data_IF_945303814670
#
_entry.id   IF_945303814670
#
_cell.length_a   1.000
_cell.length_b   1.000
_cell.length_c   1.000
_cell.angle_alpha   90.00
_cell.angle_beta   90.00
_cell.angle_gamma   90.00
#
_symmetry.space_group_name_H-M   'P 1'
#
loop_
_entity.id
_entity.type
_entity.pdbx_description
1 polymer ?
2 water ?
#
# COMPACT_ATOMS: atom_id res chain seq x y z
N UNK A 7 12.55 -29.36 -14.50
CA UNK A 7 11.68 -30.27 -13.75
C UNK A 7 11.23 -29.67 -12.43
N UNK A 8 9.95 -29.85 -12.10
CA UNK A 8 9.37 -29.27 -10.88
C UNK A 8 8.37 -30.23 -10.24
N UNK A 9 8.46 -30.38 -8.92
CA UNK A 9 7.66 -31.38 -8.20
C UNK A 9 6.48 -30.80 -7.39
N UNK A 10 6.61 -29.57 -6.90
CA UNK A 10 5.64 -29.02 -5.94
C UNK A 10 5.63 -27.48 -5.94
N UNK A 11 4.47 -26.89 -6.24
CA UNK A 11 4.36 -25.43 -6.39
C UNK A 11 3.38 -24.79 -5.40
N UNK A 12 3.78 -23.66 -4.81
CA UNK A 12 2.84 -22.84 -4.04
C UNK A 12 2.23 -21.76 -4.94
N UNK A 13 0.91 -21.78 -5.04
CA UNK A 13 0.18 -20.87 -5.91
C UNK A 13 -0.57 -19.83 -5.09
N UNK A 14 -0.47 -18.58 -5.49
CA UNK A 14 -1.31 -17.53 -4.89
C UNK A 14 -2.71 -17.74 -5.46
N UNK A 15 -3.61 -18.22 -4.60
CA UNK A 15 -4.92 -18.66 -5.06
C UNK A 15 -6.05 -17.83 -4.46
N UNK A 16 -6.88 -17.28 -5.33
CA UNK A 16 -8.02 -16.46 -4.90
C UNK A 16 -9.36 -17.19 -5.04
N UNK A 17 -9.38 -18.28 -5.80
CA UNK A 17 -10.62 -18.99 -6.05
C UNK A 17 -11.30 -18.52 -7.32
N UNK A 18 -10.82 -17.41 -7.88
CA UNK A 18 -11.34 -16.88 -9.12
C UNK A 18 -11.11 -17.81 -10.30
N UNK A 19 -11.70 -17.48 -11.45
CA UNK A 19 -11.68 -18.40 -12.58
C UNK A 19 -10.28 -18.56 -13.16
N UNK A 20 -9.56 -17.44 -13.25
CA UNK A 20 -8.25 -17.42 -13.87
C UNK A 20 -7.18 -18.18 -13.10
N UNK A 21 -7.15 -18.00 -11.77
CA UNK A 21 -6.21 -18.75 -10.95
C UNK A 21 -6.63 -20.22 -10.76
N UNK A 22 -7.91 -20.53 -11.03
CA UNK A 22 -8.39 -21.90 -11.03
C UNK A 22 -7.91 -22.58 -12.30
N UNK A 23 -7.91 -21.82 -13.38
CA UNK A 23 -7.36 -22.32 -14.64
C UNK A 23 -5.85 -22.52 -14.49
N UNK A 24 -5.19 -21.58 -13.83
CA UNK A 24 -3.75 -21.69 -13.58
C UNK A 24 -3.40 -22.91 -12.73
N UNK A 25 -4.16 -23.12 -11.67
CA UNK A 25 -4.00 -24.31 -10.83
C UNK A 25 -4.02 -25.62 -11.64
N UNK A 26 -4.94 -25.73 -12.60
CA UNK A 26 -5.03 -26.96 -13.40
C UNK A 26 -3.88 -27.08 -14.39
N UNK A 27 -3.44 -25.93 -14.91
CA UNK A 27 -2.33 -25.88 -15.85
C UNK A 27 -1.01 -26.28 -15.19
N UNK A 28 -0.85 -25.89 -13.93
CA UNK A 28 0.35 -26.26 -13.18
C UNK A 28 0.42 -27.79 -13.05
N UNK A 29 -0.64 -28.39 -12.52
CA UNK A 29 -0.74 -29.84 -12.34
C UNK A 29 -0.45 -30.64 -13.58
N UNK A 30 -0.80 -30.08 -14.74
CA UNK A 30 -0.69 -30.80 -15.99
C UNK A 30 0.62 -30.54 -16.73
N UNK A 31 1.01 -29.28 -16.83
CA UNK A 31 2.18 -28.89 -17.61
C UNK A 31 3.50 -29.17 -16.92
N UNK A 32 3.54 -28.85 -15.63
CA UNK A 32 4.73 -29.12 -14.84
C UNK A 32 4.61 -30.46 -14.12
N UNK A 33 3.40 -31.00 -14.15
CA UNK A 33 3.14 -32.32 -13.60
C UNK A 33 3.56 -32.38 -12.14
N UNK A 34 2.91 -31.55 -11.33
CA UNK A 34 3.35 -31.39 -9.95
C UNK A 34 2.19 -31.32 -8.98
N UNK A 35 2.55 -31.30 -7.70
CA UNK A 35 1.60 -31.11 -6.63
C UNK A 35 1.47 -29.61 -6.43
N UNK A 36 0.24 -29.11 -6.44
CA UNK A 36 0.01 -27.69 -6.22
C UNK A 36 -0.38 -27.43 -4.78
N UNK A 37 0.24 -26.41 -4.18
CA UNK A 37 -0.12 -25.93 -2.85
C UNK A 37 -0.85 -24.59 -3.03
N UNK A 38 -2.01 -24.44 -2.40
CA UNK A 38 -2.70 -23.15 -2.52
C UNK A 38 -2.47 -22.26 -1.29
N UNK A 39 -2.40 -20.96 -1.55
CA UNK A 39 -2.24 -19.96 -0.50
C UNK A 39 -3.21 -18.81 -0.74
N UNK A 40 -4.14 -18.64 0.19
CA UNK A 40 -5.11 -17.54 0.14
C UNK A 40 -4.93 -16.71 1.40
N UNK A 41 -4.81 -15.39 1.23
CA UNK A 41 -4.57 -14.47 2.34
C UNK A 41 -5.66 -13.43 2.47
N UNK A 42 -6.09 -13.17 3.70
CA UNK A 42 -6.98 -12.05 3.97
C UNK A 42 -6.13 -10.81 4.31
N UNK A 43 -6.17 -9.80 3.46
CA UNK A 43 -5.53 -8.51 3.78
C UNK A 43 -6.51 -7.34 3.71
N UNK A 44 -7.79 -7.63 3.95
CA UNK A 44 -8.83 -6.62 3.85
C UNK A 44 -9.65 -6.61 2.56
N UNK A 45 -9.59 -7.69 1.79
CA UNK A 45 -10.32 -7.78 0.53
C UNK A 45 -11.83 -7.79 0.77
N UNK A 46 -12.25 -8.18 1.97
CA UNK A 46 -13.67 -8.31 2.24
C UNK A 46 -14.26 -9.52 1.53
N UNK A 47 -13.45 -10.56 1.36
CA UNK A 47 -13.93 -11.82 0.82
C UNK A 47 -13.88 -12.91 1.88
N UNK A 48 -14.92 -13.72 1.95
CA UNK A 48 -14.90 -14.92 2.79
C UNK A 48 -13.76 -15.82 2.33
N UNK A 49 -12.97 -16.29 3.27
CA UNK A 49 -11.83 -17.17 2.97
C UNK A 49 -12.26 -18.62 2.70
N UNK A 50 -13.24 -19.11 3.46
CA UNK A 50 -13.68 -20.51 3.38
C UNK A 50 -13.92 -21.09 1.98
N UNK A 51 -14.69 -20.39 1.11
CA UNK A 51 -15.02 -20.99 -0.19
C UNK A 51 -13.80 -21.30 -1.05
N UNK A 52 -12.70 -20.59 -0.80
CA UNK A 52 -11.44 -20.83 -1.50
C UNK A 52 -10.91 -22.22 -1.17
N UNK A 53 -10.96 -22.59 0.11
CA UNK A 53 -10.62 -23.96 0.52
C UNK A 53 -11.48 -24.98 -0.23
N UNK A 54 -12.78 -24.74 -0.29
CA UNK A 54 -13.71 -25.64 -0.96
C UNK A 54 -13.48 -25.68 -2.46
N UNK A 55 -13.22 -24.53 -3.07
CA UNK A 55 -12.94 -24.53 -4.50
C UNK A 55 -11.65 -25.32 -4.77
N UNK A 56 -10.66 -25.11 -3.90
CA UNK A 56 -9.39 -25.80 -3.99
C UNK A 56 -9.55 -27.31 -3.85
N UNK A 57 -10.40 -27.74 -2.92
CA UNK A 57 -10.69 -29.15 -2.75
C UNK A 57 -11.33 -29.77 -3.98
N UNK A 58 -12.28 -29.07 -4.59
CA UNK A 58 -13.02 -29.61 -5.72
C UNK A 58 -12.12 -29.70 -6.96
N UNK A 59 -11.05 -28.92 -6.94
CA UNK A 59 -10.05 -28.89 -8.00
C UNK A 59 -8.86 -29.85 -7.78
N UNK A 60 -8.89 -30.64 -6.71
CA UNK A 60 -7.90 -31.68 -6.53
C UNK A 60 -6.76 -31.40 -5.56
N UNK A 61 -6.80 -30.25 -4.91
CA UNK A 61 -5.77 -29.90 -3.93
C UNK A 61 -5.97 -30.75 -2.68
N UNK A 62 -4.88 -31.23 -2.10
CA UNK A 62 -5.00 -31.94 -0.83
C UNK A 62 -5.34 -30.92 0.25
N UNK A 63 -6.12 -31.35 1.24
CA UNK A 63 -6.43 -30.51 2.40
C UNK A 63 -5.18 -29.89 3.00
N UNK A 64 -4.17 -30.72 3.25
CA UNK A 64 -2.96 -30.22 3.91
C UNK A 64 -2.16 -29.25 3.04
N UNK A 65 -2.52 -29.13 1.77
CA UNK A 65 -1.85 -28.19 0.86
C UNK A 65 -2.68 -26.95 0.61
N UNK A 66 -3.72 -26.79 1.40
CA UNK A 66 -4.55 -25.59 1.35
C UNK A 66 -4.20 -24.67 2.53
N UNK A 67 -3.67 -23.49 2.21
CA UNK A 67 -3.26 -22.55 3.26
C UNK A 67 -4.13 -21.30 3.24
N UNK A 68 -4.85 -21.09 4.33
CA UNK A 68 -5.68 -19.91 4.50
C UNK A 68 -5.19 -19.09 5.70
N UNK A 69 -4.72 -17.87 5.44
CA UNK A 69 -4.12 -17.05 6.49
C UNK A 69 -4.71 -15.63 6.60
N UNK A 70 -4.99 -15.20 7.83
CA UNK A 70 -5.43 -13.85 8.10
C UNK A 70 -4.18 -13.00 8.40
N UNK A 71 -3.90 -12.02 7.54
CA UNK A 71 -2.70 -11.19 7.66
C UNK A 71 -3.02 -9.71 7.84
N UNK A 72 -4.25 -9.40 8.27
CA UNK A 72 -4.68 -8.02 8.38
C UNK A 72 -3.86 -7.20 9.39
N UNK A 73 -3.75 -7.71 10.60
CA UNK A 73 -2.99 -7.02 11.64
C UNK A 73 -1.54 -6.80 11.22
N UNK A 74 -0.92 -7.84 10.67
CA UNK A 74 0.48 -7.77 10.25
C UNK A 74 0.70 -6.81 9.09
N UNK A 75 -0.25 -6.79 8.15
CA UNK A 75 -0.25 -5.84 7.06
C UNK A 75 -0.14 -4.39 7.57
N UNK A 76 -1.04 -4.02 8.49
CA UNK A 76 -1.05 -2.65 9.01
C UNK A 76 0.18 -2.41 9.88
N UNK A 77 0.52 -3.38 10.71
CA UNK A 77 1.59 -3.23 11.69
C UNK A 77 2.99 -3.14 11.07
N UNK A 78 3.29 -4.02 10.12
CA UNK A 78 4.66 -4.13 9.65
C UNK A 78 4.85 -3.61 8.23
N UNK A 79 3.78 -3.09 7.64
CA UNK A 79 3.88 -2.62 6.27
C UNK A 79 3.25 -1.24 6.11
N UNK A 80 1.98 -1.13 6.48
CA UNK A 80 1.25 0.13 6.34
C UNK A 80 1.76 1.24 7.28
N UNK A 81 1.73 1.01 8.59
CA UNK A 81 2.24 2.01 9.54
C UNK A 81 3.71 2.39 9.29
N UNK A 82 4.58 1.40 9.02
CA UNK A 82 5.97 1.81 8.73
C UNK A 82 6.11 2.78 7.53
N UNK A 83 5.32 2.56 6.49
CA UNK A 83 5.36 3.42 5.31
C UNK A 83 4.82 4.83 5.61
N UNK A 84 3.77 4.91 6.42
CA UNK A 84 3.16 6.19 6.73
C UNK A 84 4.07 7.11 7.60
N UNK A 85 5.02 6.52 8.30
CA UNK A 85 6.01 7.28 9.06
C UNK A 85 6.73 8.25 8.14
N UNK A 86 6.81 7.89 6.85
CA UNK A 86 7.53 8.68 5.88
C UNK A 86 6.65 9.69 5.17
N UNK A 87 5.35 9.69 5.48
CA UNK A 87 4.37 10.41 4.69
C UNK A 87 4.46 10.06 3.18
N UNK A 88 4.79 8.80 2.90
CA UNK A 88 5.02 8.30 1.53
C UNK A 88 3.83 8.58 0.64
N UNK A 89 4.08 9.28 -0.44
CA UNK A 89 3.05 9.47 -1.43
C UNK A 89 3.77 9.51 -2.77
N UNK A 90 3.22 8.78 -3.73
CA UNK A 90 3.85 8.58 -5.03
C UNK A 90 3.34 9.63 -6.00
N UNK A 91 4.25 10.38 -6.63
CA UNK A 91 3.88 11.43 -7.57
C UNK A 91 2.90 12.49 -6.98
N UNK A 92 2.94 12.67 -5.66
CA UNK A 92 2.18 13.69 -4.95
C UNK A 92 0.71 13.35 -4.74
N UNK A 93 0.31 12.14 -5.10
CA UNK A 93 -1.11 11.76 -5.01
C UNK A 93 -1.34 10.33 -4.50
N UNK A 94 -0.60 9.36 -5.05
CA UNK A 94 -0.91 7.95 -4.81
C UNK A 94 -0.37 7.41 -3.49
N UNK A 95 -1.27 6.89 -2.65
CA UNK A 95 -0.94 6.32 -1.34
C UNK A 95 -0.49 4.85 -1.36
N UNK A 96 -0.12 4.35 -2.53
CA UNK A 96 0.58 3.08 -2.63
C UNK A 96 -0.14 1.84 -2.07
N UNK A 97 -1.47 1.85 -2.10
CA UNK A 97 -2.25 0.74 -1.56
C UNK A 97 -1.94 -0.64 -2.15
N UNK A 98 -1.68 -0.71 -3.46
CA UNK A 98 -1.40 -2.00 -4.09
C UNK A 98 0.04 -2.41 -3.80
N UNK A 99 0.94 -1.46 -4.00
CA UNK A 99 2.37 -1.65 -3.84
C UNK A 99 2.79 -2.11 -2.44
N UNK A 100 2.12 -1.60 -1.41
CA UNK A 100 2.55 -1.92 -0.05
C UNK A 100 2.08 -3.31 0.36
N UNK A 101 1.00 -3.76 -0.27
CA UNK A 101 0.38 -5.03 0.10
C UNK A 101 1.12 -6.21 -0.52
N UNK A 102 1.65 -6.00 -1.73
CA UNK A 102 2.33 -7.05 -2.46
C UNK A 102 3.43 -7.79 -1.68
N UNK A 103 4.36 -7.05 -1.05
CA UNK A 103 5.49 -7.76 -0.43
C UNK A 103 5.06 -8.66 0.71
N UNK A 104 4.01 -8.27 1.44
CA UNK A 104 3.47 -9.15 2.48
C UNK A 104 3.02 -10.51 1.89
N UNK A 105 2.33 -10.47 0.76
CA UNK A 105 1.85 -11.68 0.10
C UNK A 105 3.03 -12.54 -0.42
N UNK A 106 3.98 -11.92 -1.11
CA UNK A 106 5.10 -12.64 -1.72
C UNK A 106 6.00 -13.33 -0.68
N UNK A 107 6.16 -12.66 0.46
CA UNK A 107 7.01 -13.17 1.52
C UNK A 107 6.35 -14.36 2.19
N UNK A 108 5.06 -14.21 2.47
CA UNK A 108 4.29 -15.26 3.11
C UNK A 108 4.21 -16.49 2.22
N UNK A 109 4.09 -16.25 0.92
CA UNK A 109 4.04 -17.33 -0.05
C UNK A 109 5.37 -18.05 -0.11
N UNK A 110 6.46 -17.28 -0.02
CA UNK A 110 7.80 -17.84 -0.07
C UNK A 110 8.06 -18.72 1.15
N UNK A 111 7.46 -18.34 2.27
CA UNK A 111 7.69 -19.06 3.52
C UNK A 111 6.87 -20.32 3.61
N UNK A 112 5.66 -20.30 3.08
CA UNK A 112 4.86 -21.52 2.94
C UNK A 112 5.59 -22.51 2.03
N UNK A 113 6.17 -22.00 0.94
CA UNK A 113 7.01 -22.80 0.05
C UNK A 113 8.13 -23.52 0.78
N UNK A 114 8.82 -22.76 1.63
CA UNK A 114 9.94 -23.28 2.41
C UNK A 114 9.45 -24.31 3.40
N UNK A 115 8.38 -23.96 4.09
CA UNK A 115 7.78 -24.82 5.09
C UNK A 115 7.31 -26.16 4.51
N UNK A 116 6.62 -26.12 3.37
CA UNK A 116 6.09 -27.33 2.73
C UNK A 116 7.12 -28.11 1.92
N UNK A 117 8.29 -27.52 1.70
CA UNK A 117 9.32 -28.18 0.91
C UNK A 117 9.14 -27.93 -0.57
N UNK A 118 8.24 -27.00 -0.90
CA UNK A 118 7.97 -26.63 -2.29
C UNK A 118 9.15 -25.96 -2.98
N UNK A 119 9.45 -26.41 -4.20
CA UNK A 119 10.59 -25.91 -4.97
C UNK A 119 10.21 -24.80 -5.96
N UNK A 120 8.92 -24.49 -6.06
CA UNK A 120 8.48 -23.43 -6.94
C UNK A 120 7.33 -22.62 -6.35
N UNK A 121 7.19 -21.38 -6.80
CA UNK A 121 6.01 -20.58 -6.50
C UNK A 121 5.42 -20.07 -7.80
N UNK A 122 4.20 -19.58 -7.74
CA UNK A 122 3.50 -19.15 -8.95
C UNK A 122 2.46 -18.08 -8.60
N UNK A 123 2.00 -17.34 -9.61
CA UNK A 123 1.01 -16.28 -9.36
C UNK A 123 0.26 -16.00 -10.64
N UNK A 124 -0.93 -15.40 -10.50
CA UNK A 124 -1.76 -15.06 -11.64
C UNK A 124 -1.67 -13.61 -12.11
N UNK A 125 -0.63 -12.90 -11.66
CA UNK A 125 -0.40 -11.53 -12.11
C UNK A 125 -0.19 -11.42 -13.63
N UNK A 126 -0.61 -10.28 -14.19
CA UNK A 126 -0.48 -10.05 -15.63
C UNK A 126 0.97 -10.14 -16.10
N UNK A 127 1.16 -10.62 -17.32
CA UNK A 127 2.50 -10.78 -17.88
C UNK A 127 3.13 -9.47 -18.33
N UNK A 128 2.40 -8.37 -18.19
CA UNK A 128 2.90 -7.06 -18.64
C UNK A 128 2.59 -5.91 -17.68
N UNK A 129 2.24 -6.25 -16.44
CA UNK A 129 1.90 -5.24 -15.43
C UNK A 129 2.97 -5.09 -14.37
N UNK A 130 2.73 -4.19 -13.41
CA UNK A 130 3.68 -3.97 -12.32
C UNK A 130 3.75 -5.17 -11.39
N UNK A 131 2.63 -5.89 -11.30
CA UNK A 131 2.43 -6.84 -10.21
C UNK A 131 3.36 -8.05 -10.23
N UNK A 132 3.74 -8.51 -11.42
CA UNK A 132 4.63 -9.65 -11.54
C UNK A 132 5.99 -9.34 -10.90
N UNK A 133 6.48 -8.11 -11.13
CA UNK A 133 7.75 -7.66 -10.57
C UNK A 133 7.72 -7.65 -9.04
N UNK A 134 6.66 -7.07 -8.48
CA UNK A 134 6.49 -6.99 -7.03
C UNK A 134 6.55 -8.37 -6.37
N UNK A 135 5.84 -9.33 -6.95
CA UNK A 135 5.79 -10.70 -6.43
C UNK A 135 7.16 -11.38 -6.47
N UNK A 136 7.83 -11.29 -7.60
CA UNK A 136 9.06 -12.04 -7.81
C UNK A 136 10.26 -11.48 -7.02
N UNK A 137 10.37 -10.16 -6.93
CA UNK A 137 11.38 -9.55 -6.07
C UNK A 137 11.20 -10.03 -4.62
N UNK A 138 9.97 -10.01 -4.14
CA UNK A 138 9.65 -10.54 -2.82
C UNK A 138 10.03 -11.99 -2.59
N UNK A 139 9.62 -12.89 -3.51
CA UNK A 139 9.97 -14.31 -3.45
C UNK A 139 11.46 -14.50 -3.25
N UNK A 140 12.23 -13.86 -4.11
CA UNK A 140 13.67 -14.02 -4.10
C UNK A 140 14.37 -13.36 -2.90
N UNK A 141 13.69 -12.45 -2.20
CA UNK A 141 14.24 -11.91 -0.96
C UNK A 141 14.26 -12.99 0.11
N UNK A 142 13.23 -13.83 0.13
CA UNK A 142 13.10 -14.82 1.20
C UNK A 142 13.54 -16.21 0.80
N UNK A 143 13.36 -16.55 -0.47
CA UNK A 143 13.82 -17.84 -0.95
C UNK A 143 14.34 -17.71 -2.38
N UNK A 144 15.63 -17.33 -2.51
CA UNK A 144 16.27 -17.00 -3.78
C UNK A 144 16.53 -18.22 -4.64
N UNK A 145 16.28 -19.41 -4.11
CA UNK A 145 16.46 -20.64 -4.88
C UNK A 145 15.16 -21.08 -5.53
N UNK A 146 14.06 -20.44 -5.16
CA UNK A 146 12.75 -20.82 -5.67
C UNK A 146 12.66 -20.71 -7.18
N UNK A 147 12.07 -21.73 -7.79
CA UNK A 147 11.68 -21.66 -9.19
C UNK A 147 10.47 -20.76 -9.26
N UNK A 148 10.45 -19.85 -10.22
CA UNK A 148 9.30 -18.96 -10.38
C UNK A 148 8.54 -19.26 -11.68
N UNK A 149 7.26 -19.58 -11.54
CA UNK A 149 6.43 -19.92 -12.69
C UNK A 149 5.37 -18.86 -12.90
N UNK A 150 5.47 -18.14 -14.01
CA UNK A 150 4.51 -17.11 -14.35
C UNK A 150 3.82 -17.56 -15.60
N UNK A 151 2.69 -18.29 -15.45
CA UNK A 151 2.00 -18.92 -16.59
C UNK A 151 1.55 -17.88 -17.63
N UNK A 152 1.13 -16.72 -17.16
CA UNK A 152 0.79 -15.59 -18.03
C UNK A 152 1.94 -15.24 -18.99
N UNK A 153 3.17 -15.46 -18.54
CA UNK A 153 4.34 -15.23 -19.38
C UNK A 153 4.78 -16.51 -20.11
N UNK A 154 4.36 -17.67 -19.60
CA UNK A 154 4.87 -18.94 -20.11
C UNK A 154 3.98 -19.66 -21.10
N UNK A 155 2.70 -19.83 -20.78
CA UNK A 155 1.81 -20.70 -21.54
C UNK A 155 1.48 -20.23 -22.96
N UNK A 156 0.96 -21.16 -23.77
CA UNK A 156 0.51 -20.86 -25.13
C UNK A 156 -0.98 -20.54 -25.15
N UNK A 157 -1.50 -20.20 -23.99
CA UNK A 157 -2.94 -19.99 -23.79
C UNK A 157 -3.29 -18.51 -23.89
N UNK A 158 -2.96 -17.89 -25.02
CA UNK A 158 -3.11 -16.44 -25.12
C UNK A 158 -4.30 -15.98 -25.97
N UNK A 159 -5.25 -16.89 -26.21
CA UNK A 159 -6.55 -16.53 -26.74
C UNK A 159 -7.56 -16.61 -25.60
N UNK A 160 -8.68 -15.90 -25.73
CA UNK A 160 -9.81 -16.11 -24.82
C UNK A 160 -10.48 -17.42 -25.16
N UNK A 161 -10.61 -17.71 -26.46
CA UNK A 161 -11.21 -18.96 -26.92
C UNK A 161 -10.34 -20.16 -26.53
N UNK A 162 -9.02 -19.98 -26.65
CA UNK A 162 -8.09 -21.05 -26.29
C UNK A 162 -7.93 -21.13 -24.77
N UNK A 163 -8.48 -20.15 -24.06
CA UNK A 163 -8.47 -20.12 -22.61
C UNK A 163 -9.75 -20.78 -22.07
N UNK A 164 -10.85 -20.57 -22.79
CA UNK A 164 -12.13 -21.15 -22.39
C UNK A 164 -12.12 -22.63 -22.65
N UNK A 165 -11.53 -23.00 -23.78
CA UNK A 165 -11.39 -24.40 -24.18
C UNK A 165 -10.60 -25.20 -23.15
N UNK A 166 -9.54 -24.59 -22.62
CA UNK A 166 -8.72 -25.25 -21.61
C UNK A 166 -9.50 -25.49 -20.32
N UNK A 167 -10.20 -24.45 -19.86
CA UNK A 167 -11.03 -24.55 -18.67
C UNK A 167 -12.00 -25.71 -18.78
N UNK A 168 -12.70 -25.79 -19.90
CA UNK A 168 -13.66 -26.85 -20.14
C UNK A 168 -13.01 -28.23 -20.08
N UNK A 169 -11.88 -28.38 -20.77
CA UNK A 169 -11.16 -29.65 -20.88
C UNK A 169 -10.68 -30.20 -19.53
N UNK A 170 -10.34 -29.31 -18.60
CA UNK A 170 -9.88 -29.72 -17.28
C UNK A 170 -10.98 -29.59 -16.23
N UNK A 171 -12.19 -29.26 -16.67
CA UNK A 171 -13.35 -29.20 -15.80
C UNK A 171 -13.24 -28.16 -14.69
N UNK A 180 -21.15 -8.79 -9.60
CA UNK A 180 -19.93 -8.12 -9.18
C UNK A 180 -19.64 -6.92 -10.05
N UNK A 181 -18.72 -6.07 -9.60
CA UNK A 181 -18.28 -4.89 -10.35
C UNK A 181 -17.52 -5.28 -11.61
N UNK A 182 -17.85 -4.63 -12.72
CA UNK A 182 -17.20 -4.89 -14.01
C UNK A 182 -15.78 -4.28 -14.11
N UNK A 183 -15.33 -3.53 -13.09
CA UNK A 183 -13.98 -2.95 -13.12
C UNK A 183 -12.92 -3.93 -12.64
N UNK A 184 -11.71 -3.76 -13.16
CA UNK A 184 -10.57 -4.53 -12.68
C UNK A 184 -10.14 -3.91 -11.34
N UNK A 185 -10.32 -4.66 -10.26
CA UNK A 185 -10.15 -4.11 -8.91
C UNK A 185 -9.09 -4.78 -8.05
N UNK A 186 -8.40 -3.97 -7.25
CA UNK A 186 -7.56 -4.49 -6.19
C UNK A 186 -8.00 -3.88 -4.86
N UNK A 187 -8.38 -4.73 -3.91
CA UNK A 187 -8.85 -4.27 -2.62
C UNK A 187 -8.03 -4.86 -1.49
N UNK A 188 -7.75 -4.00 -0.50
CA UNK A 188 -7.16 -4.39 0.77
C UNK A 188 -7.54 -3.36 1.85
N UNK A 189 -7.00 -3.54 3.05
CA UNK A 189 -7.32 -2.71 4.19
C UNK A 189 -6.93 -1.25 3.97
N UNK A 190 -6.03 -1.01 3.03
CA UNK A 190 -5.57 0.35 2.76
C UNK A 190 -6.37 1.02 1.65
N UNK A 191 -6.63 0.29 0.57
CA UNK A 191 -7.39 0.90 -0.51
C UNK A 191 -8.25 -0.07 -1.36
N UNK A 192 -9.02 0.51 -2.27
CA UNK A 192 -9.63 -0.23 -3.38
C UNK A 192 -9.15 0.48 -4.64
N UNK A 193 -8.72 -0.29 -5.61
CA UNK A 193 -8.23 0.26 -6.88
C UNK A 193 -9.24 -0.04 -7.99
N UNK A 194 -9.38 0.89 -8.94
CA UNK A 194 -10.22 0.64 -10.12
C UNK A 194 -9.47 0.97 -11.40
N UNK A 195 -9.55 0.04 -12.35
CA UNK A 195 -9.09 0.28 -13.71
C UNK A 195 -10.02 -0.36 -14.72
N UNK A 196 -9.88 0.06 -15.97
CA UNK A 196 -10.64 -0.54 -17.06
C UNK A 196 -11.88 0.26 -17.36
N UNK A 197 -12.63 -0.21 -18.37
CA UNK A 197 -13.86 0.44 -18.83
C UNK A 197 -13.64 1.90 -19.21
N UNK A 198 -14.55 2.78 -18.80
CA UNK A 198 -14.45 4.20 -19.17
C UNK A 198 -13.15 4.83 -18.69
N UNK A 199 -12.58 4.27 -17.61
CA UNK A 199 -11.33 4.81 -17.05
C UNK A 199 -10.17 4.76 -18.03
N UNK A 200 -10.30 3.90 -19.04
CA UNK A 200 -9.29 3.75 -20.10
C UNK A 200 -8.97 5.08 -20.78
N UNK A 201 -9.99 5.91 -21.00
CA UNK A 201 -9.76 7.26 -21.51
C UNK A 201 -9.52 8.23 -20.36
N UNK A 202 -8.28 8.74 -20.24
CA UNK A 202 -8.00 9.66 -19.12
C UNK A 202 -8.70 11.02 -19.29
N UNK A 203 -9.24 11.29 -20.48
CA UNK A 203 -10.01 12.50 -20.73
C UNK A 203 -11.48 12.35 -20.34
N UNK A 204 -11.87 11.12 -19.97
CA UNK A 204 -13.25 10.80 -19.61
C UNK A 204 -13.37 10.69 -18.09
N UNK A 205 -14.42 11.29 -17.53
CA UNK A 205 -14.70 11.21 -16.10
C UNK A 205 -15.18 9.81 -15.72
N UNK A 206 -14.92 9.38 -14.48
CA UNK A 206 -15.46 8.09 -14.05
C UNK A 206 -16.99 8.15 -13.85
N UNK A 207 -17.68 7.02 -13.99
CA UNK A 207 -19.10 6.99 -13.71
C UNK A 207 -19.30 6.81 -12.21
N UNK A 208 -20.35 7.41 -11.68
CA UNK A 208 -20.53 7.50 -10.22
C UNK A 208 -20.71 6.14 -9.55
N UNK A 209 -21.29 5.20 -10.28
CA UNK A 209 -21.62 3.91 -9.68
C UNK A 209 -20.42 2.97 -9.59
N UNK A 210 -19.27 3.44 -10.04
CA UNK A 210 -18.03 2.66 -9.95
C UNK A 210 -17.52 2.56 -8.51
N UNK A 211 -17.64 3.66 -7.77
CA UNK A 211 -17.07 3.75 -6.41
C UNK A 211 -17.84 2.87 -5.44
N UNK A 212 -17.21 1.81 -4.94
CA UNK A 212 -17.96 0.82 -4.17
C UNK A 212 -17.83 0.94 -2.66
N UNK A 213 -16.80 1.65 -2.21
CA UNK A 213 -16.46 1.68 -0.80
C UNK A 213 -16.96 2.93 -0.07
N UNK A 214 -16.65 4.10 -0.61
CA UNK A 214 -16.91 5.36 0.09
C UNK A 214 -18.13 6.08 -0.47
N UNK A 215 -18.88 6.76 0.40
CA UNK A 215 -19.92 7.66 -0.06
C UNK A 215 -19.23 8.74 -0.88
N UNK A 216 -19.94 9.37 -1.79
CA UNK A 216 -19.41 10.56 -2.43
C UNK A 216 -19.54 11.70 -1.41
N UNK A 217 -18.71 12.75 -1.55
CA UNK A 217 -18.89 13.93 -0.69
C UNK A 217 -20.29 14.51 -0.78
N UNK A 218 -20.96 14.36 -1.93
CA UNK A 218 -22.33 14.81 -2.08
C UNK A 218 -23.33 14.01 -1.23
N UNK A 219 -23.06 12.73 -1.02
CA UNK A 219 -23.97 11.89 -0.24
C UNK A 219 -23.55 11.78 1.22
N UNK A 220 -22.36 12.29 1.50
CA UNK A 220 -21.84 12.34 2.87
C UNK A 220 -22.71 13.26 3.72
N UNK A 221 -22.75 13.00 5.03
CA UNK A 221 -23.67 13.72 5.94
C UNK A 221 -23.44 15.23 5.98
N UNK A 222 -24.47 15.99 6.31
CA UNK A 222 -24.34 17.44 6.43
C UNK A 222 -23.73 17.86 7.76
N UNK A 223 -23.49 16.88 8.63
CA UNK A 223 -22.91 17.13 9.96
C UNK A 223 -21.47 16.67 10.04
N UNK A 224 -20.56 17.59 10.32
CA UNK A 224 -19.16 17.26 10.50
C UNK A 224 -18.99 16.41 11.76
N UNK A 225 -17.84 15.72 11.84
CA UNK A 225 -17.51 14.82 12.93
C UNK A 225 -16.08 15.08 13.41
N UNK A 226 -15.92 15.29 14.72
CA UNK A 226 -14.59 15.42 15.30
C UNK A 226 -14.07 14.06 15.73
N UNK A 227 -12.79 13.81 15.46
CA UNK A 227 -12.11 12.60 15.88
C UNK A 227 -10.76 12.97 16.50
N UNK A 228 -10.32 12.16 17.47
CA UNK A 228 -9.01 12.34 18.07
C UNK A 228 -8.14 11.10 17.84
N UNK A 229 -6.95 11.32 17.29
CA UNK A 229 -6.04 10.22 16.98
C UNK A 229 -4.77 10.28 17.85
N UNK A 230 -4.53 9.23 18.63
CA UNK A 230 -3.31 9.10 19.43
C UNK A 230 -2.20 8.35 18.69
N UNK A 231 -0.98 8.89 18.77
CA UNK A 231 0.20 8.31 18.12
C UNK A 231 1.29 7.95 19.14
N UNK A 232 2.01 6.87 18.85
CA UNK A 232 3.16 6.47 19.66
C UNK A 232 4.29 6.12 18.72
N UNK A 233 5.38 6.88 18.80
CA UNK A 233 6.52 6.67 17.91
C UNK A 233 6.09 6.68 16.44
N UNK A 234 5.18 7.59 16.11
CA UNK A 234 4.85 7.79 14.72
C UNK A 234 3.72 6.91 14.20
N UNK A 235 3.30 5.92 14.98
CA UNK A 235 2.23 5.01 14.60
C UNK A 235 0.92 5.28 15.35
N UNK A 236 -0.19 5.16 14.63
CA UNK A 236 -1.51 5.24 15.25
C UNK A 236 -1.69 4.13 16.27
N UNK A 237 -2.21 4.48 17.45
CA UNK A 237 -2.43 3.51 18.52
C UNK A 237 -3.85 3.58 19.08
N UNK A 238 -4.51 4.72 18.91
CA UNK A 238 -5.86 4.90 19.44
C UNK A 238 -6.69 5.89 18.63
N UNK A 239 -8.00 5.66 18.64
CA UNK A 239 -8.94 6.54 17.96
C UNK A 239 -10.09 6.83 18.90
N UNK A 240 -10.31 8.12 19.20
CA UNK A 240 -11.26 8.55 20.23
C UNK A 240 -11.06 7.79 21.52
N UNK A 241 -9.80 7.64 21.93
CA UNK A 241 -9.48 7.01 23.20
C UNK A 241 -9.48 5.49 23.14
N UNK A 242 -9.95 4.96 22.02
CA UNK A 242 -10.05 3.52 21.87
C UNK A 242 -8.76 2.93 21.31
N UNK A 243 -8.12 2.05 22.10
CA UNK A 243 -6.94 1.32 21.66
C UNK A 243 -7.32 0.03 20.91
N UNK A 244 -7.14 0.02 19.60
CA UNK A 244 -7.49 -1.16 18.80
C UNK A 244 -6.24 -1.85 18.27
N UNK A 245 -6.40 -3.08 17.76
CA UNK A 245 -5.35 -3.75 17.02
C UNK A 245 -5.06 -2.92 15.78
N UNK A 246 -3.87 -3.07 15.18
CA UNK A 246 -3.56 -2.30 13.98
C UNK A 246 -4.62 -2.37 12.88
N UNK A 247 -5.11 -3.57 12.56
CA UNK A 247 -6.17 -3.70 11.55
C UNK A 247 -7.40 -2.99 12.07
N UNK A 248 -7.65 -3.18 13.37
CA UNK A 248 -8.76 -2.54 14.04
C UNK A 248 -8.75 -1.04 13.84
N UNK A 249 -7.58 -0.44 14.00
CA UNK A 249 -7.42 1.01 13.89
C UNK A 249 -7.66 1.50 12.47
N UNK A 250 -7.04 0.84 11.49
CA UNK A 250 -7.15 1.25 10.10
C UNK A 250 -8.59 1.06 9.60
N UNK A 251 -9.22 -0.02 10.06
CA UNK A 251 -10.63 -0.30 9.73
C UNK A 251 -11.53 0.84 10.24
N UNK A 252 -11.37 1.19 11.51
CA UNK A 252 -12.13 2.30 12.08
C UNK A 252 -11.96 3.59 11.25
N UNK A 253 -10.72 3.95 10.91
CA UNK A 253 -10.47 5.11 10.06
C UNK A 253 -11.11 5.01 8.68
N UNK A 254 -11.12 3.78 8.13
CA UNK A 254 -11.80 3.51 6.86
C UNK A 254 -13.28 3.85 6.92
N UNK A 255 -13.95 3.34 7.94
CA UNK A 255 -15.37 3.57 8.14
C UNK A 255 -15.71 5.05 8.31
N UNK A 256 -14.81 5.76 9.00
CA UNK A 256 -14.96 7.19 9.18
C UNK A 256 -14.79 7.90 7.84
N UNK A 257 -13.72 7.55 7.13
CA UNK A 257 -13.48 8.08 5.80
C UNK A 257 -14.59 7.81 4.80
N UNK A 258 -15.10 6.58 4.81
CA UNK A 258 -16.16 6.18 3.88
C UNK A 258 -17.43 6.96 4.16
N UNK A 259 -17.77 7.03 5.45
CA UNK A 259 -18.96 7.75 5.92
C UNK A 259 -19.01 9.18 5.41
N UNK A 260 -17.85 9.84 5.41
CA UNK A 260 -17.76 11.25 5.05
C UNK A 260 -17.21 11.50 3.65
N UNK A 261 -17.10 10.45 2.84
CA UNK A 261 -16.73 10.61 1.45
C UNK A 261 -15.29 11.05 1.23
N UNK A 262 -14.40 10.56 2.08
CA UNK A 262 -13.00 10.95 2.07
C UNK A 262 -12.11 9.91 1.35
N UNK A 263 -11.15 10.37 0.55
CA UNK A 263 -10.10 9.48 0.09
C UNK A 263 -10.13 9.08 -1.38
N UNK A 264 -11.01 9.71 -2.17
CA UNK A 264 -11.10 9.37 -3.58
C UNK A 264 -9.99 10.04 -4.39
N UNK A 265 -9.55 9.38 -5.45
CA UNK A 265 -8.45 9.89 -6.24
C UNK A 265 -8.53 9.45 -7.70
N UNK A 266 -8.21 10.36 -8.61
CA UNK A 266 -8.24 10.05 -10.02
C UNK A 266 -6.94 10.51 -10.70
N UNK A 267 -6.09 9.55 -11.03
CA UNK A 267 -4.79 9.87 -11.62
C UNK A 267 -4.44 8.97 -12.79
N UNK A 268 -3.58 9.48 -13.68
CA UNK A 268 -2.71 8.59 -14.44
C UNK A 268 -1.34 8.57 -13.73
N UNK A 269 -0.75 7.39 -13.65
CA UNK A 269 0.48 7.21 -12.90
C UNK A 269 1.52 6.58 -13.83
N UNK A 270 2.80 6.77 -13.53
CA UNK A 270 3.83 6.05 -14.30
C UNK A 270 4.10 4.69 -13.68
N UNK A 271 3.97 3.65 -14.47
CA UNK A 271 4.24 2.31 -13.99
C UNK A 271 5.73 2.00 -14.01
N UNK A 272 6.14 1.00 -13.24
CA UNK A 272 7.52 0.55 -13.30
C UNK A 272 7.74 -0.14 -14.64
N UNK A 273 6.82 -1.04 -14.98
CA UNK A 273 6.84 -1.83 -16.22
C UNK A 273 5.73 -1.39 -17.17
N UNK A 274 6.11 -0.90 -18.35
CA UNK A 274 5.15 -0.32 -19.26
C UNK A 274 5.10 1.20 -19.09
N UNK A 275 4.06 1.82 -19.60
CA UNK A 275 4.04 3.27 -19.60
C UNK A 275 3.09 3.84 -18.55
N UNK A 276 2.18 4.68 -19.01
CA UNK A 276 1.27 5.37 -18.10
C UNK A 276 -0.06 4.65 -18.03
N UNK A 277 -0.73 4.73 -16.89
CA UNK A 277 -1.97 4.01 -16.68
C UNK A 277 -2.95 4.88 -15.90
N UNK A 278 -4.21 4.88 -16.29
CA UNK A 278 -5.22 5.64 -15.55
C UNK A 278 -6.00 4.77 -14.55
N UNK A 279 -6.02 5.18 -13.29
CA UNK A 279 -6.72 4.44 -12.27
C UNK A 279 -7.41 5.36 -11.27
N UNK A 280 -8.44 4.83 -10.60
CA UNK A 280 -9.10 5.54 -9.51
C UNK A 280 -8.85 4.76 -8.24
N UNK A 281 -8.83 5.45 -7.10
CA UNK A 281 -8.48 4.82 -5.84
C UNK A 281 -9.33 5.35 -4.69
N UNK A 282 -9.72 4.46 -3.80
CA UNK A 282 -10.38 4.87 -2.58
C UNK A 282 -9.47 4.54 -1.41
N UNK A 283 -8.94 5.58 -0.77
CA UNK A 283 -8.08 5.41 0.39
C UNK A 283 -8.61 6.21 1.59
N UNK A 284 -9.79 5.81 2.11
CA UNK A 284 -10.46 6.62 3.13
C UNK A 284 -9.67 6.77 4.42
N UNK A 285 -9.26 5.66 5.03
CA UNK A 285 -8.50 5.69 6.25
C UNK A 285 -7.11 6.28 6.09
N UNK A 286 -6.44 5.94 4.99
CA UNK A 286 -5.08 6.37 4.78
C UNK A 286 -4.96 7.86 4.51
N UNK A 287 -5.95 8.42 3.82
CA UNK A 287 -6.00 9.84 3.55
C UNK A 287 -6.08 10.63 4.87
N UNK A 288 -6.88 10.14 5.81
CA UNK A 288 -6.95 10.72 7.15
C UNK A 288 -5.65 10.50 7.94
N UNK A 289 -5.05 9.33 7.79
CA UNK A 289 -3.82 9.00 8.49
C UNK A 289 -2.67 9.96 8.16
N UNK A 290 -2.49 10.21 6.86
CA UNK A 290 -1.43 11.08 6.37
C UNK A 290 -1.52 12.49 6.94
N UNK A 291 -2.72 13.05 6.94
CA UNK A 291 -2.96 14.40 7.42
C UNK A 291 -2.64 14.52 8.90
N UNK A 292 -3.08 13.53 9.66
CA UNK A 292 -2.88 13.48 11.09
C UNK A 292 -1.42 13.28 11.42
N UNK A 293 -0.76 12.43 10.64
CA UNK A 293 0.65 12.14 10.90
C UNK A 293 1.54 13.36 10.67
N UNK A 294 1.25 14.13 9.62
CA UNK A 294 1.92 15.41 9.42
C UNK A 294 1.71 16.33 10.62
N UNK A 295 0.48 16.40 11.12
CA UNK A 295 0.17 17.30 12.23
C UNK A 295 0.92 16.90 13.50
N UNK A 296 1.00 15.59 13.74
CA UNK A 296 1.78 15.05 14.84
C UNK A 296 3.22 15.53 14.75
N UNK A 297 3.83 15.31 13.59
CA UNK A 297 5.24 15.65 13.38
C UNK A 297 5.50 17.16 13.53
N UNK A 298 4.50 17.97 13.19
CA UNK A 298 4.64 19.40 13.15
C UNK A 298 4.99 20.00 14.54
N UNK A 299 4.51 19.37 15.62
CA UNK A 299 4.85 19.82 16.96
C UNK A 299 5.90 18.96 17.68
N UNK A 300 6.16 17.73 17.17
CA UNK A 300 7.04 16.79 17.86
C UNK A 300 8.38 16.50 17.20
N UNK A 301 8.52 16.83 15.92
CA UNK A 301 9.76 16.57 15.23
C UNK A 301 10.62 17.80 15.10
N UNK A 302 11.91 17.63 15.31
CA UNK A 302 12.89 18.66 14.99
C UNK A 302 12.74 19.01 13.51
N UNK A 303 12.91 20.29 13.21
CA UNK A 303 12.74 20.82 11.86
C UNK A 303 13.57 20.07 10.82
N UNK A 304 14.87 19.97 11.06
CA UNK A 304 15.77 19.40 10.07
C UNK A 304 15.58 17.90 9.90
N UNK A 305 15.07 17.27 10.94
CA UNK A 305 14.79 15.85 10.89
C UNK A 305 13.58 15.63 9.99
N UNK A 306 12.56 16.48 10.15
CA UNK A 306 11.37 16.42 9.33
C UNK A 306 11.71 16.74 7.88
N UNK A 307 12.55 17.75 7.68
CA UNK A 307 12.86 18.18 6.33
C UNK A 307 13.72 17.15 5.61
N UNK A 308 14.60 16.50 6.36
CA UNK A 308 15.45 15.49 5.74
C UNK A 308 14.58 14.32 5.25
N UNK A 309 13.62 13.90 6.07
CA UNK A 309 12.72 12.82 5.69
C UNK A 309 11.87 13.22 4.49
N UNK A 310 11.41 14.49 4.44
CA UNK A 310 10.69 14.96 3.25
C UNK A 310 11.50 14.82 1.97
N UNK A 311 12.80 15.11 2.05
CA UNK A 311 13.66 15.10 0.89
C UNK A 311 13.81 13.69 0.36
N UNK A 312 13.78 12.71 1.26
CA UNK A 312 14.03 11.33 0.89
C UNK A 312 12.73 10.55 0.64
N UNK A 313 11.59 11.21 0.81
CA UNK A 313 10.31 10.53 0.67
C UNK A 313 10.04 10.00 -0.74
N UNK A 314 10.15 10.87 -1.78
CA UNK A 314 9.85 10.33 -3.13
C UNK A 314 10.66 9.07 -3.52
N UNK A 315 11.96 9.08 -3.27
CA UNK A 315 12.80 7.91 -3.48
C UNK A 315 12.24 6.67 -2.77
N UNK A 316 11.79 6.88 -1.54
CA UNK A 316 11.19 5.81 -0.73
C UNK A 316 9.87 5.33 -1.33
N UNK A 317 9.07 6.28 -1.82
CA UNK A 317 7.80 5.97 -2.43
C UNK A 317 7.99 5.18 -3.73
N UNK A 318 9.00 5.52 -4.51
CA UNK A 318 9.29 4.80 -5.75
C UNK A 318 9.78 3.38 -5.48
N UNK A 319 10.61 3.24 -4.45
CA UNK A 319 11.05 1.92 -4.04
C UNK A 319 9.87 1.01 -3.74
N UNK A 320 8.87 1.56 -3.06
CA UNK A 320 7.71 0.80 -2.64
C UNK A 320 6.90 0.45 -3.86
N UNK A 321 6.57 1.50 -4.62
CA UNK A 321 5.87 1.33 -5.88
C UNK A 321 6.48 0.26 -6.80
N UNK A 322 7.80 0.29 -6.97
CA UNK A 322 8.45 -0.53 -7.98
C UNK A 322 8.60 -1.97 -7.54
N UNK A 323 8.36 -2.23 -6.25
CA UNK A 323 8.45 -3.58 -5.71
C UNK A 323 9.71 -3.85 -4.91
N UNK A 324 10.35 -2.80 -4.40
CA UNK A 324 11.60 -3.00 -3.69
C UNK A 324 11.49 -2.80 -2.17
N UNK A 325 10.37 -3.24 -1.60
CA UNK A 325 10.21 -3.22 -0.15
C UNK A 325 11.30 -4.01 0.55
N UNK A 326 11.49 -5.26 0.12
CA UNK A 326 12.56 -6.08 0.67
C UNK A 326 13.89 -5.90 -0.06
N UNK A 327 14.52 -4.75 0.17
CA UNK A 327 15.80 -4.42 -0.44
C UNK A 327 16.65 -3.69 0.58
N UNK A 328 17.98 -3.74 0.43
CA UNK A 328 18.93 -3.00 1.28
C UNK A 328 18.71 -1.47 1.31
N UNK A 329 18.54 -0.84 0.14
CA UNK A 329 18.10 0.55 0.04
C UNK A 329 16.99 0.86 1.03
N UNK A 330 15.89 0.12 0.93
CA UNK A 330 14.67 0.46 1.65
C UNK A 330 14.87 0.29 3.15
N UNK A 331 15.70 -0.68 3.52
CA UNK A 331 16.00 -0.92 4.91
C UNK A 331 16.84 0.24 5.45
N UNK A 332 17.72 0.75 4.61
CA UNK A 332 18.52 1.91 4.96
C UNK A 332 17.64 3.11 5.16
N UNK A 333 16.74 3.33 4.20
CA UNK A 333 15.83 4.46 4.32
C UNK A 333 14.89 4.31 5.51
N UNK A 334 14.43 3.09 5.77
CA UNK A 334 13.59 2.86 6.93
C UNK A 334 14.27 3.18 8.26
N UNK A 335 15.56 2.85 8.37
CA UNK A 335 16.33 3.09 9.59
C UNK A 335 16.40 4.58 9.89
N UNK A 336 16.58 5.36 8.82
CA UNK A 336 16.57 6.80 8.89
C UNK A 336 15.19 7.32 9.29
N UNK A 337 14.17 6.77 8.65
CA UNK A 337 12.79 7.18 8.87
C UNK A 337 12.38 6.89 10.30
N UNK A 338 12.72 5.70 10.77
CA UNK A 338 12.28 5.27 12.09
C UNK A 338 12.94 6.07 13.20
N UNK A 339 14.18 6.46 12.96
CA UNK A 339 14.97 7.22 13.91
C UNK A 339 14.32 8.58 14.05
N UNK A 340 13.73 9.09 12.98
CA UNK A 340 13.04 10.37 13.03
C UNK A 340 11.78 10.29 13.91
N UNK A 341 11.33 9.08 14.21
CA UNK A 341 9.99 8.93 14.79
C UNK A 341 9.97 8.73 16.29
N UNK A 342 11.15 8.55 16.88
CA UNK A 342 11.30 8.24 18.30
C UNK A 342 10.42 9.08 19.23
N UNK A 343 10.38 10.39 19.00
CA UNK A 343 9.62 11.30 19.86
C UNK A 343 8.30 11.72 19.26
N UNK A 344 7.84 10.96 18.27
CA UNK A 344 6.59 11.26 17.59
C UNK A 344 5.43 10.66 18.38
N UNK A 345 5.25 11.20 19.60
CA UNK A 345 4.16 10.80 20.49
C UNK A 345 3.23 11.97 20.71
N UNK A 346 1.94 11.76 20.52
CA UNK A 346 0.98 12.81 20.79
C UNK A 346 -0.40 12.58 20.20
N UNK A 347 -1.18 13.64 20.17
CA UNK A 347 -2.59 13.54 19.81
C UNK A 347 -2.95 14.59 18.78
N UNK A 348 -3.71 14.18 17.77
CA UNK A 348 -4.19 15.12 16.76
C UNK A 348 -5.72 15.13 16.72
N UNK A 349 -6.29 16.31 16.52
CA UNK A 349 -7.74 16.46 16.45
C UNK A 349 -8.10 16.89 15.02
N UNK A 350 -9.07 16.21 14.41
CA UNK A 350 -9.49 16.56 13.06
C UNK A 350 -11.01 16.64 12.93
N UNK A 351 -11.48 17.49 12.01
CA UNK A 351 -12.90 17.56 11.68
C UNK A 351 -13.11 17.01 10.28
N UNK A 352 -13.98 16.01 10.16
CA UNK A 352 -14.27 15.42 8.86
C UNK A 352 -15.59 15.98 8.36
N UNK A 353 -15.59 16.41 7.10
CA UNK A 353 -16.81 16.91 6.46
C UNK A 353 -16.73 16.78 4.94
N UNK A 354 -17.60 15.93 4.37
CA UNK A 354 -17.74 15.79 2.92
C UNK A 354 -16.44 15.88 2.13
N UNK A 355 -15.53 14.94 2.38
CA UNK A 355 -14.31 14.85 1.60
C UNK A 355 -13.13 15.59 2.20
N UNK A 356 -13.41 16.38 3.23
CA UNK A 356 -12.40 17.20 3.87
C UNK A 356 -11.86 16.59 5.14
N UNK A 357 -10.54 16.67 5.29
CA UNK A 357 -9.84 16.27 6.50
C UNK A 357 -9.11 17.51 6.98
N UNK A 358 -9.72 18.20 7.93
CA UNK A 358 -9.22 19.46 8.42
C UNK A 358 -8.56 19.20 9.77
N UNK A 359 -7.32 19.65 9.95
CA UNK A 359 -6.74 19.58 11.29
C UNK A 359 -7.26 20.76 12.09
N UNK A 360 -7.73 20.50 13.31
CA UNK A 360 -8.23 21.57 14.17
C UNK A 360 -7.49 21.64 15.51
N UNK A 361 -6.62 20.67 15.77
CA UNK A 361 -5.83 20.67 16.99
C UNK A 361 -4.74 19.63 16.96
N UNK A 362 -3.60 19.94 17.56
CA UNK A 362 -2.60 18.92 17.85
C UNK A 362 -1.92 19.26 19.18
N UNK A 363 -1.59 18.23 19.96
CA UNK A 363 -1.01 18.44 21.27
C UNK A 363 -0.13 17.23 21.57
N UNK A 364 0.73 17.35 22.57
CA UNK A 364 1.55 16.23 22.99
C UNK A 364 1.86 16.40 24.46
N UNK A 365 1.76 15.31 25.21
CA UNK A 365 1.91 15.35 26.65
C UNK A 365 3.35 15.54 27.16
N UNK A 366 4.32 14.97 26.46
CA UNK A 366 5.71 15.07 26.90
C UNK A 366 6.70 15.44 25.81
N UNK A 367 6.22 15.52 24.57
CA UNK A 367 7.13 15.64 23.44
C UNK A 367 6.92 16.84 22.52
N UNK A 368 6.05 17.77 22.90
CA UNK A 368 5.87 18.95 22.07
C UNK A 368 7.10 19.87 22.13
N UNK A 369 7.57 20.33 20.97
CA UNK A 369 8.67 21.30 20.94
C UNK A 369 8.09 22.70 20.71
N UNK A 370 6.77 22.78 20.71
CA UNK A 370 6.11 24.06 20.59
C UNK A 370 6.29 24.87 21.87
N UNK A 371 6.48 24.18 23.00
CA UNK A 371 6.89 24.77 24.29
C UNK A 371 6.37 26.17 24.63
N UNK A 382 16.06 31.72 25.15
CA UNK A 382 15.78 33.11 24.81
C UNK A 382 16.65 33.57 23.63
N UNK A 383 16.09 34.47 22.82
CA UNK A 383 16.87 35.20 21.82
C UNK A 383 16.19 36.54 21.59
N UNK A 384 16.96 37.54 21.19
CA UNK A 384 16.39 38.86 20.96
C UNK A 384 16.65 39.36 19.54
N UNK A 385 16.30 40.62 19.31
CA UNK A 385 16.40 41.20 17.97
C UNK A 385 17.85 41.42 17.56
N UNK A 386 18.72 41.74 18.53
CA UNK A 386 20.14 41.90 18.26
C UNK A 386 20.77 40.57 17.84
N UNK A 387 20.25 39.48 18.40
CA UNK A 387 20.72 38.15 18.01
C UNK A 387 20.33 37.88 16.56
N UNK A 388 19.11 38.26 16.20
CA UNK A 388 18.62 38.04 14.84
C UNK A 388 19.43 38.86 13.83
N UNK A 389 19.89 40.03 14.26
CA UNK A 389 20.72 40.88 13.41
C UNK A 389 22.01 40.16 12.98
N UNK A 390 22.61 39.44 13.92
CA UNK A 390 23.87 38.76 13.67
C UNK A 390 23.68 37.53 12.81
N UNK A 391 22.52 36.88 12.95
CA UNK A 391 22.16 35.71 12.15
C UNK A 391 22.00 36.15 10.70
N UNK A 392 21.40 37.32 10.51
CA UNK A 392 21.17 37.87 9.19
C UNK A 392 22.48 38.30 8.54
N UNK A 393 23.29 38.99 9.31
CA UNK A 393 24.59 39.47 8.83
C UNK A 393 25.46 38.36 8.26
N UNK A 394 25.47 37.19 8.92
CA UNK A 394 26.35 36.10 8.51
C UNK A 394 25.80 35.29 7.34
N UNK A 395 24.48 35.28 7.19
CA UNK A 395 23.87 34.60 6.06
C UNK A 395 23.97 35.47 4.81
N UNK A 396 24.09 36.77 5.03
CA UNK A 396 24.12 37.74 3.95
C UNK A 396 25.53 38.01 3.44
N UNK A 397 26.53 37.50 4.13
CA UNK A 397 27.90 37.67 3.72
C UNK A 397 28.15 37.25 2.32
N UNK A 398 27.71 36.07 1.93
CA UNK A 398 28.01 35.61 0.58
C UNK A 398 27.36 36.51 -0.48
N UNK A 399 26.25 37.14 -0.11
CA UNK A 399 25.57 38.02 -1.05
C UNK A 399 26.31 39.32 -1.23
N UNK A 400 26.98 39.78 -0.18
CA UNK A 400 27.75 41.00 -0.24
C UNK A 400 29.06 40.77 -0.98
N UNK A 401 29.68 39.60 -0.73
CA UNK A 401 30.92 39.24 -1.42
C UNK A 401 30.61 39.13 -2.91
N UNK A 402 29.50 38.46 -3.22
CA UNK A 402 29.10 38.26 -4.62
C UNK A 402 28.80 39.59 -5.29
N UNK A 403 28.03 40.45 -4.62
CA UNK A 403 27.70 41.76 -5.15
C UNK A 403 28.91 42.59 -5.52
N UNK A 404 29.94 42.54 -4.66
CA UNK A 404 31.18 43.26 -4.90
C UNK A 404 31.95 42.65 -6.07
N UNK A 405 31.68 41.37 -6.35
CA UNK A 405 32.34 40.66 -7.44
C UNK A 405 31.56 40.71 -8.75
N UNK A 406 30.60 41.62 -8.85
CA UNK A 406 29.89 41.87 -10.09
C UNK A 406 28.64 41.03 -10.29
N UNK A 407 28.36 40.16 -9.33
CA UNK A 407 27.27 39.20 -9.47
C UNK A 407 25.94 39.69 -8.88
N UNK A 408 25.70 41.00 -8.96
CA UNK A 408 24.44 41.57 -8.49
C UNK A 408 23.31 41.02 -9.34
N UNK A 409 22.14 40.83 -8.74
CA UNK A 409 20.97 40.34 -9.47
C UNK A 409 20.35 41.47 -10.28
#
# INVERSE_FOLDING_TARGET
>A
SNAMKNEVKKVVLAYSGGLDTSIILKWLQDEYNCEVVTFTADIGQGEELEPARKKALSLGIKEENIFIKDLRDEFVKDYVFPMFRANAIYEGEYLLGTSIARPLIAKTQAQIALQTGADAVSHGATGKGNDQVRFELGYLAFSPDLKIIAPWREWDLNSREKLLAYAQKHGIDISKKKGKSPYSMDANLLHISYEGLVLEDPAHAPEEDMWRWSKSPKDAPNESEIIELDFQKGDLVAINGEKLSPAGLLTKLNELGCKHGIGRLDIVENRYVGMKSRGCYETPGGTILLKAHRALESITLDREAAHLKDELMPKYASLIYNGYWFSPERMMLQALIDESQIHANGRVKLELYKGNVMVIGRESANDSLFNAAYCTFEEDEVYNQKDAAGFIKLNALRFIIAGKNGRKF
#
